data_IF_079054951492
#
_entry.id   IF_079054951492
#
_cell.length_a   1.000
_cell.length_b   1.000
_cell.length_c   1.000
_cell.angle_alpha   90.00
_cell.angle_beta   90.00
_cell.angle_gamma   90.00
#
_symmetry.space_group_name_H-M   'P 1'
#
loop_
_entity.id
_entity.type
_entity.pdbx_description
1 polymer ?
#
# COMPACT_ATOMS: atom_id res chain seq x y z
N UNK A 1 14.29 -5.29 20.78
CA UNK A 1 13.95 -6.12 20.38
C UNK A 1 12.59 -6.35 19.43
N UNK A 2 12.99 -7.00 17.82
CA UNK A 2 12.05 -6.32 16.94
C UNK A 2 10.54 -7.53 17.20
N UNK A 3 9.35 -7.71 16.43
CA UNK A 3 8.56 -8.28 16.62
C UNK A 3 8.67 -9.43 16.03
N UNK A 4 9.83 -9.69 14.60
CA UNK A 4 10.47 -10.65 14.00
C UNK A 4 11.36 -11.80 15.25
N UNK A 5 12.36 -10.80 16.19
CA UNK A 5 13.17 -11.05 17.09
C UNK A 5 12.61 -11.99 18.37
N UNK A 6 11.57 -11.60 18.73
CA UNK A 6 10.14 -12.32 19.63
C UNK A 6 9.48 -12.77 19.21
N UNK A 7 8.88 -13.24 17.73
CA UNK A 7 8.57 -14.31 17.10
C UNK A 7 9.65 -15.38 16.95
N UNK A 8 10.93 -15.18 16.55
CA UNK A 8 11.80 -16.43 16.44
C UNK A 8 11.88 -17.09 17.81
N UNK A 9 12.18 -16.52 18.64
CA UNK A 9 12.35 -16.98 20.10
C UNK A 9 10.75 -17.70 20.68
N UNK A 10 9.99 -17.65 19.64
CA UNK A 10 8.31 -18.30 20.54
C UNK A 10 7.74 -17.59 20.94
N UNK A 11 7.92 -16.03 21.43
CA UNK A 11 7.10 -15.08 22.37
C UNK A 11 6.00 -14.71 21.34
N UNK A 12 4.88 -14.19 22.05
CA UNK A 12 3.47 -14.35 21.13
C UNK A 12 3.83 -13.09 22.13
N UNK A 13 3.55 -11.50 21.39
CA UNK A 13 3.27 -10.39 21.58
C UNK A 13 2.23 -9.65 21.92
N UNK A 14 2.07 -8.55 22.52
CA UNK A 14 0.63 -7.97 23.01
C UNK A 14 -0.09 -8.08 21.30
N UNK A 15 0.85 -7.22 20.28
CA UNK A 15 0.99 -6.63 19.02
C UNK A 15 -0.05 -7.97 18.54
N UNK A 16 0.58 -9.37 18.53
CA UNK A 16 0.52 -10.17 18.03
C UNK A 16 -0.49 -10.65 18.28
N UNK A 17 -1.56 -10.37 19.49
CA UNK A 17 -2.67 -10.60 20.09
C UNK A 17 -3.58 -9.92 19.69
N UNK A 18 -3.32 -8.86 19.54
CA UNK A 18 -4.25 -8.07 18.84
C UNK A 18 -4.91 -8.12 17.71
N UNK A 19 -3.91 -7.83 16.97
CA UNK A 19 -3.89 -8.55 15.19
C UNK A 19 -4.37 -10.14 15.45
N UNK A 20 -4.14 -11.25 15.71
CA UNK A 20 -5.05 -12.06 16.03
C UNK A 20 -6.34 -12.40 16.13
N UNK A 21 -6.46 -11.58 16.72
CA UNK A 21 -8.11 -11.34 17.25
C UNK A 21 -8.94 -10.87 16.38
N UNK A 22 -8.45 -9.48 16.11
CA UNK A 22 -9.13 -8.75 14.47
C UNK A 22 -8.60 -9.59 13.55
N UNK A 23 -8.12 -10.40 12.96
CA UNK A 23 -8.13 -11.01 11.86
C UNK A 23 -8.54 -12.49 11.92
N UNK A 24 -9.68 -12.35 13.49
CA UNK A 24 -9.82 -13.94 13.17
C UNK A 24 -9.09 -15.34 13.13
N UNK A 25 -7.63 -15.16 13.45
CA UNK A 25 -6.86 -15.85 13.49
C UNK A 25 -6.34 -16.48 14.54
N UNK A 26 -5.69 -17.52 14.44
CA UNK A 26 -4.50 -18.21 16.12
C UNK A 26 -3.33 -17.01 15.65
N UNK A 27 -3.31 -16.59 17.40
CA UNK A 27 -1.68 -15.74 16.94
C UNK A 27 -0.61 -16.53 17.61
N UNK A 28 -0.55 -18.24 17.62
CA UNK A 28 0.43 -19.21 17.24
C UNK A 28 0.70 -19.34 15.11
N UNK A 29 -0.50 -19.13 14.82
CA UNK A 29 -0.31 -19.01 13.26
C UNK A 29 0.42 -17.55 13.13
N UNK A 30 0.09 -16.41 13.28
CA UNK A 30 1.22 -15.54 13.14
C UNK A 30 1.63 -15.17 13.62
N UNK A 31 2.07 -15.57 14.68
CA UNK A 31 3.90 -15.55 15.02
C UNK A 31 4.66 -16.40 14.49
N UNK A 32 4.24 -17.99 14.54
CA UNK A 32 4.67 -18.65 12.94
C UNK A 32 5.09 -17.78 11.66
N UNK A 33 3.82 -17.58 11.09
CA UNK A 33 4.32 -16.42 9.74
C UNK A 33 5.30 -14.96 10.15
N UNK A 34 5.23 -14.44 11.48
CA UNK A 34 6.20 -13.62 11.63
C UNK A 34 7.72 -14.04 11.63
N UNK A 35 7.99 -14.87 12.64
CA UNK A 35 8.88 -15.79 12.64
C UNK A 35 9.66 -16.40 11.31
N UNK A 36 9.13 -16.55 10.31
CA UNK A 36 9.61 -16.68 8.84
C UNK A 36 9.65 -15.60 7.91
N UNK A 37 9.67 -14.28 8.45
CA UNK A 37 9.57 -13.22 7.28
C UNK A 37 8.00 -13.54 6.69
N UNK A 38 7.12 -13.83 6.69
CA UNK A 38 6.35 -14.26 5.70
C UNK A 38 5.04 -12.93 5.98
N UNK A 39 4.84 -12.51 7.20
CA UNK A 39 3.94 -11.81 7.47
C UNK A 39 5.11 -10.52 8.41
N UNK A 40 4.55 -8.95 8.08
CA UNK A 40 5.50 -8.39 9.40
C UNK A 40 4.42 -7.30 9.82
N UNK A 41 4.65 -6.75 11.24
CA UNK A 41 4.06 -6.25 11.73
C UNK A 41 4.43 -5.05 11.82
N UNK A 42 3.69 -3.93 11.43
CA UNK A 42 3.74 -2.23 11.57
C UNK A 42 3.38 -1.71 13.05
N UNK A 43 4.93 -1.90 13.19
CA UNK A 43 4.95 -0.77 15.14
C UNK A 43 5.64 -0.26 15.07
N UNK A 44 6.67 0.47 15.13
CA UNK A 44 7.66 1.94 16.14
C UNK A 44 7.73 1.79 17.19
N UNK A 45 8.13 1.72 17.52
CA UNK A 45 8.54 1.78 19.25
C UNK A 45 7.96 2.73 19.93
N UNK A 46 8.16 4.14 18.81
CA UNK A 46 7.98 5.24 19.30
C UNK A 46 6.25 5.69 18.68
N UNK A 47 5.76 5.31 18.07
CA UNK A 47 4.47 5.24 17.62
C UNK A 47 3.07 4.64 18.79
N UNK A 48 3.46 4.92 20.02
CA UNK A 48 2.76 4.33 20.88
C UNK A 48 1.08 4.68 20.72
N UNK A 49 0.55 5.08 19.93
CA UNK A 49 -0.92 5.50 20.03
C UNK A 49 -1.33 4.45 18.66
N UNK A 50 -0.51 4.08 18.16
CA UNK A 50 -0.76 3.05 16.55
C UNK A 50 -1.98 1.63 17.18
N UNK A 51 -2.62 1.72 16.23
CA UNK A 51 -3.27 -0.14 16.20
C UNK A 51 -2.51 -0.55 15.50
N UNK A 52 -1.53 -1.86 15.58
CA UNK A 52 -0.52 -1.89 14.73
C UNK A 52 -1.59 -3.51 13.74
N UNK A 53 -0.70 -3.44 12.74
CA UNK A 53 -1.64 -4.09 11.62
C UNK A 53 -0.42 -5.03 11.04
N UNK A 54 -0.77 -6.02 10.73
CA UNK A 54 -0.08 -6.95 9.92
C UNK A 54 0.04 -6.95 8.43
N UNK A 55 0.98 -7.53 7.68
CA UNK A 55 0.66 -7.42 6.39
C UNK A 55 1.46 -8.90 5.82
N UNK A 56 0.51 -9.64 5.12
CA UNK A 56 1.28 -11.09 4.64
C UNK A 56 0.35 -11.77 4.53
N UNK A 57 0.93 -13.41 4.45
CA UNK A 57 0.15 -14.28 3.49
C UNK A 57 -0.87 -15.31 4.65
N UNK A 58 -0.77 -14.76 5.98
CA UNK A 58 -2.07 -15.73 7.18
C UNK A 58 -2.88 -14.71 7.49
N UNK A 59 -2.89 -12.94 6.64
CA UNK A 59 -3.89 -11.84 7.04
C UNK A 59 -4.75 -11.54 6.35
N UNK A 60 -5.83 -10.97 6.08
CA UNK A 60 -6.43 -9.83 5.08
C UNK A 60 -5.66 -9.62 4.36
N UNK A 61 -6.00 -9.53 2.90
CA UNK A 61 -5.35 -8.15 2.24
C UNK A 61 -5.15 -7.20 2.48
N UNK A 62 -3.93 -5.90 2.98
CA UNK A 62 -4.34 -5.00 3.38
C UNK A 62 -4.73 -3.54 2.28
N UNK A 63 -5.29 -2.48 2.23
CA UNK A 63 -4.90 -1.03 1.81
C UNK A 63 -3.74 -0.03 2.25
N UNK A 64 -2.99 0.53 1.36
CA UNK A 64 -2.07 1.98 1.62
C UNK A 64 -3.31 2.83 0.83
N UNK A 65 -3.38 3.99 1.90
CA UNK A 65 -3.46 5.19 0.86
C UNK A 65 -2.76 6.20 1.08
N UNK A 66 -1.60 6.96 -0.43
CA UNK A 66 -0.32 7.95 -0.05
C UNK A 66 -1.51 9.18 -0.09
N UNK A 67 -1.43 10.32 0.90
CA UNK A 67 -1.06 11.44 0.56
C UNK A 67 -0.08 12.38 0.74
N UNK A 68 -0.14 13.28 0.60
CA UNK A 68 0.90 14.53 0.95
C UNK A 68 0.71 15.55 0.34
N UNK A 69 1.55 16.83 0.54
CA UNK A 69 1.67 18.40 -0.16
C UNK A 69 2.72 17.69 -1.28
N UNK A 70 2.34 18.71 -2.13
CA UNK A 70 3.49 19.52 -2.71
C UNK A 70 4.46 20.53 -2.95
N UNK A 71 5.36 21.28 -3.60
CA UNK A 71 6.09 22.23 -3.76
C UNK A 71 4.59 23.07 -3.90
N UNK A 72 3.71 23.14 -5.00
CA UNK A 72 2.40 23.78 -5.61
C UNK A 72 1.45 23.89 -4.75
N UNK A 73 1.14 22.95 -4.21
CA UNK A 73 -0.11 22.84 -3.04
C UNK A 73 0.40 22.70 -1.45
N UNK A 74 0.30 23.10 -0.37
CA UNK A 74 0.83 23.10 0.62
C UNK A 74 -0.62 23.56 1.57
N UNK A 75 -0.92 22.27 2.08
CA UNK A 75 -2.37 22.80 2.65
C UNK A 75 -2.56 21.49 3.83
N UNK A 76 -2.11 21.84 5.14
CA UNK A 76 -1.74 20.17 6.06
C UNK A 76 -2.88 20.10 6.48
N UNK A 77 -4.12 20.96 6.60
CA UNK A 77 -5.45 20.67 6.99
C UNK A 77 -6.01 19.70 6.18
N UNK A 78 -5.93 20.09 4.67
CA UNK A 78 -6.25 19.23 3.37
C UNK A 78 -5.71 17.40 3.73
N UNK A 79 -4.65 18.14 3.78
CA UNK A 79 -3.99 15.83 4.45
C UNK A 79 -4.53 16.00 5.38
N UNK A 80 -4.49 15.82 6.30
CA UNK A 80 -5.12 16.08 8.01
C UNK A 80 -6.84 15.04 7.44
N UNK A 81 -7.33 15.86 6.33
CA UNK A 81 -8.95 15.50 6.28
C UNK A 81 -8.56 14.06 5.11
N UNK A 82 -7.68 14.18 4.32
CA UNK A 82 -7.68 13.48 3.21
C UNK A 82 -7.38 11.79 3.96
N UNK A 83 -6.26 12.06 4.97
CA UNK A 83 -5.77 10.92 5.92
C UNK A 83 -6.98 10.22 6.89
N UNK A 84 -8.14 11.20 7.43
CA UNK A 84 -8.94 10.76 7.74
C UNK A 84 -10.36 10.18 7.30
N UNK A 85 -10.35 10.48 5.80
CA UNK A 85 -11.64 10.32 4.96
C UNK A 85 -10.73 8.79 4.46
N UNK A 86 -9.52 8.91 4.22
CA UNK A 86 -9.07 7.38 3.57
C UNK A 86 -8.72 6.43 5.11
N UNK A 87 -8.71 6.44 6.15
CA UNK A 87 -9.22 5.27 7.24
C UNK A 87 -10.57 5.39 7.53
N UNK A 88 -11.36 6.21 7.67
CA UNK A 88 -13.24 6.05 7.58
C UNK A 88 -13.74 5.39 6.54
N UNK A 89 -12.77 5.16 5.13
CA UNK A 89 -13.66 4.55 4.26
C UNK A 89 -12.55 2.91 4.26
N UNK A 90 -11.55 2.49 4.99
CA UNK A 90 -11.09 1.40 5.17
C UNK A 90 -9.64 1.50 5.25
N UNK A 91 -8.89 2.09 4.43
CA UNK A 91 -7.64 2.45 4.12
C UNK A 91 -7.02 1.68 5.71
N UNK A 92 -5.83 0.71 5.81
CA UNK A 92 -5.39 0.07 6.55
C UNK A 92 -3.82 0.74 7.20
N UNK A 93 -3.48 1.16 5.88
CA UNK A 93 -2.37 2.40 6.67
C UNK A 93 -2.15 3.38 6.05
N UNK A 94 -1.27 4.55 5.78
CA UNK A 94 -1.43 5.81 5.20
C UNK A 94 0.04 5.97 5.11
N UNK A 95 0.87 6.53 3.79
CA UNK A 95 1.49 7.03 3.43
C UNK A 95 1.65 8.39 3.47
N UNK A 96 2.67 9.06 4.46
CA UNK A 96 2.61 10.25 4.00
C UNK A 96 4.10 10.67 3.14
N UNK A 97 3.44 11.20 1.45
CA UNK A 97 4.89 11.56 0.38
C UNK A 97 5.31 12.69 0.20
N UNK A 98 4.49 13.74 1.07
CA UNK A 98 4.84 15.13 1.35
C UNK A 98 6.31 15.48 0.45
N UNK A 99 6.34 16.23 -0.46
CA UNK A 99 7.23 17.47 -0.80
C UNK A 99 7.10 18.83 -0.82
N UNK A 100 6.86 19.02 0.02
CA UNK A 100 6.66 20.37 -0.26
C UNK A 100 6.18 20.96 1.55
N UNK A 101 6.76 22.28 1.96
CA UNK A 101 6.60 22.56 3.31
C UNK A 101 7.11 22.56 4.11
N UNK A 102 6.87 22.24 5.32
CA UNK A 102 7.44 22.05 7.04
C UNK A 102 7.22 20.40 6.75
N UNK A 103 7.80 19.33 6.15
CA UNK A 103 7.59 18.18 6.08
C UNK A 103 7.66 17.52 7.77
N UNK A 104 8.71 18.04 8.52
CA UNK A 104 8.56 17.04 9.98
C UNK A 104 7.46 18.02 10.63
N UNK A 105 6.93 19.58 10.22
CA UNK A 105 5.14 19.77 10.95
C UNK A 105 4.03 18.79 10.42
N UNK A 106 4.08 18.66 9.01
CA UNK A 106 3.47 17.97 8.76
C UNK A 106 3.13 16.59 8.58
N UNK A 107 4.24 15.53 8.82
CA UNK A 107 4.42 14.21 9.23
C UNK A 107 3.80 14.02 10.76
N UNK A 108 3.82 14.87 11.39
CA UNK A 108 3.69 14.75 13.22
C UNK A 108 2.26 14.96 12.72
N UNK A 109 1.50 16.04 12.31
CA UNK A 109 0.36 16.57 11.99
C UNK A 109 -0.82 15.39 11.56
N UNK A 110 -0.06 14.62 10.40
CA UNK A 110 -0.80 13.26 9.61
C UNK A 110 -0.67 12.73 10.72
N UNK A 111 0.71 11.92 11.42
CA UNK A 111 0.65 10.89 12.56
C UNK A 111 -0.26 10.81 13.49
N UNK A 112 -0.57 11.89 14.08
CA UNK A 112 -1.67 12.29 15.07
C UNK A 112 -3.04 12.20 14.70
N UNK A 113 -3.26 12.86 13.44
CA UNK A 113 -4.57 12.50 13.19
C UNK A 113 -5.18 11.37 12.95
N UNK A 114 -4.46 10.10 12.46
CA UNK A 114 -5.01 9.05 12.63
C UNK A 114 -4.43 7.33 13.66
N UNK A 115 -4.95 6.39 13.92
CA UNK A 115 -4.72 5.52 14.57
C UNK A 115 -4.08 4.38 14.17
N UNK A 116 -3.55 4.87 12.46
CA UNK A 116 -3.14 3.40 11.75
C UNK A 116 -1.86 3.78 11.61
N UNK A 117 -1.13 2.39 10.97
CA UNK A 117 0.53 3.00 10.30
C UNK A 117 0.60 3.72 9.52
N UNK A 118 1.77 4.25 9.95
CA UNK A 118 2.17 5.28 8.84
C UNK A 118 3.58 4.86 7.85
N UNK A 119 3.31 5.06 6.94
CA UNK A 119 4.86 5.24 5.78
C UNK A 119 5.10 6.33 5.33
N UNK A 120 6.10 6.19 4.64
CA UNK A 120 6.96 7.29 4.31
C UNK A 120 8.12 7.28 3.08
N UNK A 121 8.71 7.91 2.49
CA UNK A 121 9.64 7.74 1.50
C UNK A 121 11.10 8.58 2.12
N UNK A 122 12.32 8.22 2.84
CA UNK A 122 13.09 9.76 3.43
C UNK A 122 13.67 10.00 2.24
N UNK A 123 14.18 9.62 1.82
CA UNK A 123 14.81 10.33 0.16
C UNK A 123 14.01 11.39 -0.07
N UNK A 124 12.94 11.72 0.01
CA UNK A 124 12.18 12.78 -0.22
C UNK A 124 11.90 14.01 0.54
N UNK A 125 12.20 13.91 1.82
CA UNK A 125 12.89 14.51 2.18
C UNK A 125 13.93 15.36 2.38
N UNK A 126 15.07 13.77 2.17
CA UNK A 126 16.71 14.83 2.11
C UNK A 126 16.71 15.41 0.56
N UNK A 127 15.88 15.18 -0.34
CA UNK A 127 15.78 16.08 -1.64
C UNK A 127 15.41 17.44 -1.43
N UNK A 128 14.09 17.36 -0.90
CA UNK A 128 13.61 18.70 -0.38
C UNK A 128 14.26 19.65 0.40
N UNK A 129 15.08 19.50 1.58
CA UNK A 129 15.95 20.18 1.94
C UNK A 129 17.26 20.51 1.48
N UNK A 130 17.38 19.99 0.46
CA UNK A 130 18.63 20.22 -0.62
C UNK A 130 17.99 21.34 -1.21
N UNK A 131 17.01 21.17 -2.08
CA UNK A 131 15.85 22.36 -2.76
C UNK A 131 16.12 23.50 -1.55
N UNK A 132 15.19 23.74 -0.18
CA UNK A 132 15.33 24.33 0.64
C UNK A 132 16.60 25.74 0.74
N UNK A 133 17.98 24.67 0.58
CA UNK A 133 19.24 25.50 0.75
C UNK A 133 19.51 26.06 -0.58
N UNK A 134 18.43 26.01 -1.52
CA UNK A 134 18.90 26.38 -3.46
C UNK A 134 19.71 25.61 -3.69
N UNK A 135 20.05 24.12 -3.38
CA UNK A 135 20.93 23.51 -3.79
C UNK A 135 20.48 22.28 -4.72
N UNK A 136 21.21 21.67 -6.02
CA UNK A 136 20.57 20.52 -7.31
C UNK A 136 20.37 19.37 -5.94
N UNK A 137 19.06 18.64 -6.43
CA UNK A 137 18.79 17.22 -5.79
C UNK A 137 20.24 16.45 -5.44
N UNK A 138 20.87 16.27 -6.98
CA UNK A 138 22.20 14.87 -6.94
C UNK A 138 23.40 15.79 -6.32
N UNK A 139 23.10 16.81 -5.52
CA UNK A 139 24.28 17.20 -4.71
C UNK A 139 24.20 16.60 -3.11
N UNK A 140 23.08 15.75 -3.21
CA UNK A 140 23.33 15.62 -1.56
C UNK A 140 24.32 14.83 -1.11
N UNK A 141 24.35 14.80 -0.07
CA UNK A 141 25.92 13.84 0.58
C UNK A 141 25.03 12.60 0.70
N UNK A 142 25.48 11.75 1.37
CA UNK A 142 25.37 10.37 2.24
C UNK A 142 24.63 10.69 3.34
N UNK A 143 25.21 11.61 4.15
CA UNK A 143 24.83 12.29 5.14
C UNK A 143 23.80 12.54 5.10
N UNK A 144 22.95 13.48 4.28
CA UNK A 144 21.63 14.24 3.85
C UNK A 144 20.56 13.25 3.94
N UNK A 145 21.03 12.23 3.16
CA UNK A 145 20.26 10.61 3.11
C UNK A 145 19.94 10.03 4.18
N UNK A 146 21.11 9.94 5.06
CA UNK A 146 20.94 9.07 6.62
C UNK A 146 20.04 9.94 7.14
N UNK A 147 20.31 11.27 7.29
CA UNK A 147 19.39 12.06 8.78
C UNK A 147 18.16 11.93 8.14
N UNK A 148 17.98 12.11 6.72
CA UNK A 148 16.10 11.88 6.74
C UNK A 148 15.87 10.54 7.29
N UNK A 149 16.58 9.00 6.70
CA UNK A 149 15.93 7.91 7.41
C UNK A 149 15.88 8.27 8.80
N UNK A 150 16.85 8.60 9.49
CA UNK A 150 16.90 8.53 11.15
C UNK A 150 15.61 9.23 11.77
N UNK A 151 15.70 10.27 11.27
CA UNK A 151 14.72 11.30 11.49
C UNK A 151 13.30 11.13 11.11
N UNK A 152 13.32 9.91 10.19
CA UNK A 152 11.42 9.59 10.57
C UNK A 152 11.22 8.28 11.30
N UNK A 153 12.22 7.75 11.41
CA UNK A 153 12.37 6.65 12.34
C UNK A 153 12.37 7.04 13.89
N UNK A 154 13.30 7.87 14.52
CA UNK A 154 12.83 8.79 15.42
C UNK A 154 11.53 9.38 15.64
N UNK A 155 10.67 9.79 14.74
CA UNK A 155 9.32 10.33 14.49
C UNK A 155 8.27 9.52 14.41
N UNK A 156 8.28 8.24 14.80
CA UNK A 156 7.67 6.70 14.92
C UNK A 156 7.10 6.13 13.65
N UNK A 157 8.14 6.88 12.27
CA UNK A 157 7.22 5.79 11.04
C UNK A 157 7.49 4.91 11.12
N UNK A 158 6.15 3.84 10.77
CA UNK A 158 6.05 2.40 11.01
C UNK A 158 7.00 1.63 10.34
N UNK A 159 6.53 2.04 8.71
CA UNK A 159 7.38 1.42 7.62
C UNK A 159 8.17 2.20 6.87
N UNK A 160 9.51 2.29 6.04
CA UNK A 160 9.71 3.21 5.05
C UNK A 160 9.97 2.37 3.77
N UNK A 161 9.66 3.22 2.35
CA UNK A 161 10.22 2.63 1.19
C UNK A 161 11.69 3.24 1.33
N UNK A 162 12.67 2.12 0.83
CA UNK A 162 13.89 2.36 0.81
C UNK A 162 14.41 1.48 -0.80
N UNK A 163 14.69 2.40 -1.64
CA UNK A 163 15.19 2.11 -2.80
C UNK A 163 16.31 1.01 -2.89
N UNK A 164 16.74 0.22 -2.46
CA UNK A 164 18.09 -0.26 -2.16
C UNK A 164 18.39 -1.11 -3.13
N UNK A 165 17.41 -1.25 -3.85
CA UNK A 165 17.75 -2.21 -5.51
C UNK A 165 18.17 -1.74 -6.58
N UNK A 166 18.13 -0.24 -6.04
CA UNK A 166 18.72 0.79 -7.60
C UNK A 166 20.33 1.09 -6.73
N UNK A 167 21.03 0.29 -7.66
CA UNK A 167 22.52 -0.47 -7.42
C UNK A 167 22.76 0.30 -8.62
N UNK A 168 24.25 0.68 -8.49
CA UNK A 168 25.40 1.41 -9.91
C UNK A 168 25.09 -0.13 -11.06
N UNK A 169 25.16 -0.82 -11.00
CA UNK A 169 25.23 -2.11 -11.72
C UNK A 169 23.47 -2.05 -12.45
N UNK A 170 22.88 -1.87 -12.06
CA UNK A 170 21.14 -1.43 -12.55
C UNK A 170 21.16 -0.23 -13.48
N UNK A 171 22.00 1.13 -12.87
CA UNK A 171 21.62 2.35 -12.95
C UNK A 171 22.50 2.18 -14.56
N UNK A 172 23.47 1.44 -14.48
CA UNK A 172 24.76 1.14 -16.03
C UNK A 172 23.84 0.24 -17.12
N UNK A 173 22.79 -0.86 -16.72
CA UNK A 173 21.96 -1.22 -17.18
C UNK A 173 20.91 -0.64 -17.80
N UNK A 174 20.14 0.53 -17.19
CA UNK A 174 19.53 1.45 -18.00
C UNK A 174 20.10 2.10 -18.63
N UNK A 175 21.14 2.33 -19.07
CA UNK A 175 21.81 2.88 -20.38
C UNK A 175 22.02 2.25 -21.54
N UNK A 176 21.27 0.93 -21.95
CA UNK A 176 21.45 0.02 -22.73
C UNK A 176 20.16 -0.10 -22.78
N UNK A 177 19.10 -0.38 -21.84
CA UNK A 177 17.84 -0.52 -21.75
C UNK A 177 16.91 0.22 -22.31
N UNK A 178 16.36 0.38 -23.21
CA UNK A 178 15.08 1.01 -23.94
C UNK A 178 13.81 1.07 -23.63
N UNK A 179 13.25 1.26 -22.19
CA UNK A 179 12.24 1.73 -21.82
C UNK A 179 11.21 2.56 -22.55
N UNK A 180 10.10 2.44 -23.15
CA UNK A 180 9.07 3.33 -23.48
C UNK A 180 8.80 4.40 -22.35
N UNK A 181 8.15 4.25 -21.52
CA UNK A 181 8.17 5.74 -20.30
C UNK A 181 9.23 5.70 -19.36
N UNK A 182 10.20 5.06 -19.33
CA UNK A 182 11.37 5.08 -18.72
C UNK A 182 11.83 4.85 -16.90
N UNK A 183 11.96 5.53 -16.25
CA UNK A 183 11.67 5.61 -14.97
C UNK A 183 10.88 6.43 -14.03
N UNK A 184 10.30 5.73 -13.68
CA UNK A 184 9.08 6.16 -12.96
C UNK A 184 9.03 6.59 -11.27
N UNK A 185 9.67 5.92 -10.60
CA UNK A 185 9.83 5.76 -9.27
C UNK A 185 10.74 7.32 -8.80
N UNK A 186 9.94 8.12 -8.02
CA UNK A 186 10.64 9.64 -8.08
C UNK A 186 11.78 8.74 -6.88
N UNK A 187 11.77 7.98 -6.07
CA UNK A 187 12.59 7.79 -5.40
C UNK A 187 13.92 7.30 -5.78
N UNK A 188 13.43 6.03 -6.87
CA UNK A 188 14.47 5.57 -8.28
C UNK A 188 15.40 6.73 -8.59
N UNK A 189 14.63 7.30 -9.13
CA UNK A 189 15.21 8.60 -10.24
C UNK A 189 16.05 9.47 -9.11
N UNK A 190 15.90 9.73 -7.79
CA UNK A 190 17.03 10.29 -7.47
C UNK A 190 17.77 9.52 -6.49
N UNK A 191 17.71 8.72 -6.41
CA UNK A 191 19.25 7.75 -6.48
C UNK A 191 19.80 6.89 -7.59
N UNK A 192 19.19 6.96 -9.10
CA UNK A 192 19.96 6.93 -9.97
C UNK A 192 20.81 8.02 -10.53
N UNK A 193 19.93 9.40 -10.22
CA UNK A 193 20.55 10.31 -10.45
C UNK A 193 21.82 10.73 -10.01
N UNK A 194 21.77 10.88 -8.63
CA UNK A 194 23.02 10.57 -7.45
C UNK A 194 24.11 10.00 -8.25
N UNK A 195 23.89 8.26 -8.21
CA UNK A 195 24.88 7.34 -8.64
C UNK A 195 25.56 7.48 -10.14
N UNK A 196 24.50 8.28 -10.86
CA UNK A 196 25.10 9.42 -12.14
C UNK A 196 26.03 10.34 -12.02
N UNK A 197 25.81 11.14 -11.36
CA UNK A 197 25.98 12.53 -10.73
C UNK A 197 27.68 12.28 -9.93
N UNK A 198 28.27 10.99 -8.63
CA UNK A 198 28.70 10.81 -7.95
C UNK A 198 29.74 9.60 -8.58
N UNK A 199 29.60 9.35 -9.47
CA UNK A 199 30.09 7.91 -9.89
C UNK A 199 30.12 6.41 -8.67
N UNK A 200 28.93 6.89 -7.68
CA UNK A 200 29.42 6.43 -6.59
C UNK A 200 27.92 4.86 -6.47
N UNK A 201 28.46 3.78 -5.36
CA UNK A 201 27.43 3.38 -5.39
C UNK A 201 26.20 3.35 -4.68
N UNK A 202 24.89 2.90 -4.71
CA UNK A 202 24.14 3.90 -4.14
C UNK A 202 24.03 3.30 -2.36
N UNK A 203 24.22 4.78 -1.62
CA UNK A 203 24.37 4.50 -0.06
C UNK A 203 23.75 3.66 0.92
N UNK A 204 22.28 3.58 0.51
CA UNK A 204 21.63 2.35 1.59
C UNK A 204 21.58 0.88 0.49
N UNK A 205 22.57 0.96 0.12
CA UNK A 205 22.76 -0.48 -0.71
C UNK A 205 24.17 -0.57 -0.12
N UNK A 206 24.81 0.19 0.08
CA UNK A 206 26.58 -0.64 0.09
C UNK A 206 27.04 0.06 1.49
N UNK A 207 25.66 0.77 2.74
CA UNK A 207 25.34 0.41 3.64
C UNK A 207 24.67 -0.27 4.31
N UNK A 208 24.29 -1.06 4.02
CA UNK A 208 22.41 -1.92 3.91
C UNK A 208 22.74 -2.23 5.29
N UNK A 209 23.55 -2.82 6.58
CA UNK A 209 24.30 -2.81 7.23
C UNK A 209 23.88 -2.31 8.16
N UNK A 210 24.65 -1.28 8.47
CA UNK A 210 23.68 0.29 9.14
C UNK A 210 22.55 0.66 8.80
N UNK A 211 22.15 0.68 8.07
CA UNK A 211 20.44 0.99 7.74
C UNK A 211 19.49 -0.83 8.42
N UNK A 212 20.12 -1.73 8.54
CA UNK A 212 19.61 -2.52 9.06
C UNK A 212 19.86 -2.77 10.84
N UNK A 213 20.87 -1.96 11.47
CA UNK A 213 20.85 -1.70 12.73
C UNK A 213 20.07 -0.16 13.07
N UNK A 214 19.79 0.51 11.98
CA UNK A 214 18.96 1.21 12.53
C UNK A 214 17.54 1.30 12.84
N UNK A 215 17.23 0.48 11.57
CA UNK A 215 15.47 -0.21 11.78
C UNK A 215 15.31 -1.07 12.41
N UNK A 216 16.45 -1.88 12.74
CA UNK A 216 15.89 -2.41 14.48
C UNK A 216 15.93 -1.88 15.39
N UNK A 217 16.95 -1.06 16.08
CA UNK A 217 16.63 -0.11 16.95
C UNK A 217 14.98 0.56 17.26
N UNK A 218 14.39 0.57 16.18
CA UNK A 218 12.96 1.39 16.34
C UNK A 218 11.81 -0.11 15.92
N UNK A 219 12.23 -0.88 15.27
CA UNK A 219 11.44 -1.85 15.08
C UNK A 219 10.42 -1.44 13.50
N UNK A 220 11.45 -0.90 12.79
CA UNK A 220 10.99 -0.50 11.89
C UNK A 220 10.66 -1.15 10.64
N UNK A 221 9.57 -1.31 10.37
CA UNK A 221 9.53 -2.05 8.83
C UNK A 221 10.21 -1.70 7.26
N UNK A 222 10.88 -2.38 6.71
CA UNK A 222 12.33 -1.38 5.61
C UNK A 222 10.85 -2.31 4.40
N UNK A 223 10.30 -1.43 4.27
CA UNK A 223 9.62 -1.44 2.35
C UNK A 223 10.86 -1.31 1.41
N UNK A 224 10.88 -2.64 0.57
CA UNK A 224 12.41 -2.54 -0.19
C UNK A 224 11.52 -2.21 -1.45
N UNK A 225 11.73 -0.86 -1.61
CA UNK A 225 11.06 -0.20 -2.95
C UNK A 225 11.50 -0.55 -4.59
N UNK A 226 10.05 -0.54 -5.65
CA UNK A 226 10.59 -0.95 -6.61
C UNK A 226 11.14 0.32 -7.09
N UNK A 227 12.19 0.78 -7.48
CA UNK A 227 12.51 1.67 -8.48
C UNK A 227 12.82 2.03 -9.31
N UNK A 228 12.68 0.63 -9.87
CA UNK A 228 12.40 0.00 -11.47
C UNK A 228 11.19 -0.28 -12.07
N UNK A 229 9.97 -0.05 -10.95
CA UNK A 229 9.06 -0.64 -11.64
C UNK A 229 8.64 0.10 -12.93
N UNK A 230 7.37 -0.97 -13.73
CA UNK A 230 7.37 -0.50 -15.22
C UNK A 230 6.26 1.11 -14.90
N UNK A 231 6.84 2.29 -15.34
CA UNK A 231 5.25 3.09 -15.73
C UNK A 231 4.72 3.15 -16.85
N UNK A 232 4.86 2.07 -17.76
CA UNK A 232 3.92 1.68 -19.08
C UNK A 232 3.51 0.57 -18.95
N UNK A 233 2.91 -0.01 -19.63
CA UNK A 233 2.26 -1.96 -20.24
C UNK A 233 3.63 -2.43 -20.68
N UNK A 234 4.36 -1.83 -22.05
CA UNK A 234 5.27 -1.64 -22.89
C UNK A 234 6.82 -2.58 -21.79
N UNK A 235 6.94 -1.59 -20.54
CA UNK A 235 8.03 -1.59 -19.92
C UNK A 235 8.07 -3.07 -18.75
N UNK A 236 6.98 -3.71 -18.33
CA UNK A 236 6.11 -4.60 -17.82
C UNK A 236 7.26 -5.93 -18.17
N UNK A 237 7.82 -6.20 -16.47
CA UNK A 237 8.53 -7.60 -16.72
C UNK A 237 9.66 -7.19 -17.75
N UNK A 238 10.89 -5.82 -17.73
CA UNK A 238 11.71 -6.27 -18.57
C UNK A 238 13.07 -6.25 -17.64
N UNK A 239 14.28 -6.18 -18.00
CA UNK A 239 15.76 -6.23 -17.67
C UNK A 239 16.08 -5.64 -16.32
N UNK A 240 15.54 -4.45 -16.08
CA UNK A 240 15.78 -3.58 -15.32
C UNK A 240 14.78 -4.13 -13.92
N UNK A 241 13.25 -4.24 -14.51
CA UNK A 241 12.37 -4.64 -13.03
C UNK A 241 12.73 -5.77 -12.18
N UNK A 242 13.18 -7.06 -13.12
CA UNK A 242 13.38 -8.28 -12.88
C UNK A 242 14.96 -8.06 -12.15
N UNK A 243 15.92 -7.23 -12.76
CA UNK A 243 17.11 -7.14 -11.96
C UNK A 243 17.11 -6.72 -10.64
N UNK A 244 16.23 -5.55 -10.27
CA UNK A 244 16.13 -5.18 -9.26
C UNK A 244 15.03 -6.23 -7.94
N UNK A 245 14.45 -6.95 -8.83
CA UNK A 245 13.91 -7.58 -7.33
C UNK A 245 14.64 -8.87 -7.35
N UNK A 246 15.87 -9.27 -7.96
CA UNK A 246 16.63 -10.05 -7.61
C UNK A 246 17.41 -9.44 -6.58
N UNK A 247 18.08 -8.26 -6.36
CA UNK A 247 18.70 -7.61 -5.80
C UNK A 247 18.07 -7.38 -4.45
N UNK A 248 16.97 -7.22 -4.32
CA UNK A 248 15.58 -7.06 -2.88
C UNK A 248 15.71 -8.55 -2.33
N UNK A 249 15.78 -9.37 -3.34
CA UNK A 249 15.33 -11.13 -2.58
C UNK A 249 16.38 -11.26 -2.33
N UNK A 250 17.78 -10.76 -2.36
CA UNK A 250 19.07 -10.88 -1.76
C UNK A 250 19.08 -10.48 -0.09
N UNK A 251 18.50 -8.80 -0.20
CA UNK A 251 18.66 -8.17 0.76
C UNK A 251 17.51 -8.21 2.03
N UNK A 252 16.69 -8.79 1.20
CA UNK A 252 15.43 -9.60 2.20
C UNK A 252 15.98 -10.43 3.28
N UNK A 253 16.78 -11.46 2.73
CA UNK A 253 17.40 -12.93 3.40
C UNK A 253 18.51 -11.93 4.59
N UNK A 254 19.34 -11.37 3.93
CA UNK A 254 19.94 -10.31 5.12
C UNK A 254 19.55 -9.79 5.86
N UNK A 255 18.21 -9.21 5.89
CA UNK A 255 17.67 -8.33 6.98
C UNK A 255 16.69 -9.10 7.95
N UNK A 256 16.49 -10.52 7.60
CA UNK A 256 15.92 -11.69 8.28
C UNK A 256 16.87 -12.05 8.86
N UNK A 257 18.31 -12.45 8.64
CA UNK A 257 19.37 -12.61 9.32
C UNK A 257 19.53 -11.61 10.45
N UNK A 258 19.41 -10.11 10.70
CA UNK A 258 19.66 -9.07 11.32
C UNK A 258 18.36 -9.22 12.00
N UNK A 259 17.34 -9.32 12.14
CA UNK A 259 16.23 -9.83 12.72
C UNK A 259 15.53 -8.72 12.72
N UNK A 260 14.91 -8.04 11.27
CA UNK A 260 14.90 -6.56 10.83
C UNK A 260 13.38 -7.30 10.10
N UNK A 261 12.71 -6.99 10.46
CA UNK A 261 11.38 -6.86 9.66
C UNK A 261 11.24 -6.46 7.96
N UNK A 262 10.76 -7.08 6.60
CA UNK A 262 10.98 -6.15 5.07
C UNK A 262 9.84 -6.56 5.03
N UNK A 263 9.39 -6.40 3.90
CA UNK A 263 8.27 -6.27 2.52
C UNK A 263 9.26 -5.55 1.11
N UNK A 264 8.90 -6.32 0.27
CA UNK A 264 8.86 -5.99 -1.03
C UNK A 264 7.94 -5.08 -2.01
N UNK A 265 8.37 -4.01 -2.25
CA UNK A 265 7.29 -3.35 -3.37
C UNK A 265 7.49 -4.11 -4.46
N UNK A 266 6.59 -3.86 -5.35
CA UNK A 266 6.16 -4.56 -6.69
C UNK A 266 5.02 -3.57 -7.39
N UNK A 267 5.05 -4.09 -8.87
CA UNK A 267 5.09 -3.14 -10.09
C UNK A 267 3.96 -2.22 -10.29
N UNK A 268 3.60 -1.34 -11.04
CA UNK A 268 2.57 -0.57 -11.10
C UNK A 268 1.67 -0.87 -12.34
N UNK A 269 2.70 -0.73 -13.55
CA UNK A 269 2.11 -1.25 -14.72
C UNK A 269 2.60 -2.32 -15.80
N UNK A 270 0.87 -3.59 -15.65
CA UNK A 270 1.55 -4.49 -15.78
C UNK A 270 0.11 -5.37 -16.87
N UNK A 271 0.30 -5.45 -17.94
CA UNK A 271 -0.84 -6.34 -18.51
C UNK A 271 -1.53 -7.68 -17.99
N UNK A 272 -2.73 -7.86 -18.40
CA UNK A 272 -3.78 -8.34 -17.01
C UNK A 272 -3.19 -9.71 -17.13
N UNK A 273 -2.78 -10.46 -18.09
CA UNK A 273 -1.93 -11.73 -18.14
C UNK A 273 -0.77 -12.14 -17.84
N UNK A 274 -0.17 -10.95 -17.38
CA UNK A 274 1.51 -10.92 -17.31
C UNK A 274 1.59 -11.31 -15.34
N UNK A 275 0.51 -10.63 -14.81
CA UNK A 275 0.30 -10.29 -13.05
C UNK A 275 0.44 -11.69 -12.56
N UNK A 276 -0.26 -12.74 -12.86
CA UNK A 276 -0.16 -13.56 -12.16
C UNK A 276 1.39 -14.36 -12.41
N UNK A 277 2.13 -14.10 -13.49
CA UNK A 277 3.20 -14.75 -12.94
C UNK A 277 4.67 -14.00 -12.55
N UNK A 278 4.42 -12.67 -12.80
CA UNK A 278 5.18 -12.01 -11.88
C UNK A 278 5.03 -11.53 -10.57
N UNK A 279 4.06 -11.56 -10.15
CA UNK A 279 3.63 -11.80 -8.53
C UNK A 279 4.08 -13.28 -8.12
N UNK A 280 4.11 -14.37 -8.93
CA UNK A 280 4.71 -15.79 -8.28
C UNK A 280 5.82 -15.36 -8.47
N UNK A 281 6.25 -15.41 -9.52
CA UNK A 281 8.40 -14.81 -9.16
C UNK A 281 8.47 -14.03 -8.26
N UNK A 282 8.23 -12.89 -8.08
CA UNK A 282 8.39 -12.17 -6.69
C UNK A 282 8.21 -12.71 -5.62
N UNK A 283 6.80 -13.43 -5.12
CA UNK A 283 7.19 -14.46 -3.95
C UNK A 283 8.34 -15.24 -4.04
N UNK A 284 8.51 -15.83 -5.20
CA UNK A 284 9.89 -16.66 -5.13
C UNK A 284 11.12 -16.24 -4.66
N UNK A 285 11.35 -15.55 -5.49
CA UNK A 285 12.65 -14.12 -5.40
C UNK A 285 12.86 -13.76 -4.44
N UNK A 286 11.81 -13.19 -3.84
CA UNK A 286 12.08 -12.88 -2.18
C UNK A 286 11.37 -13.52 -1.20
N UNK A 287 11.94 -14.93 -1.18
CA UNK A 287 12.19 -15.95 0.15
C UNK A 287 10.58 -15.42 0.39
N UNK A 288 8.85 -15.49 -0.29
CA UNK A 288 7.96 -15.46 0.46
C UNK A 288 7.82 -13.63 1.02
N UNK A 289 8.59 -12.75 1.19
CA UNK A 289 8.19 -11.77 1.88
C UNK A 289 7.42 -11.21 1.77
N UNK A 290 6.48 -10.44 2.21
CA UNK A 290 5.07 -9.87 1.91
C UNK A 290 5.12 -8.76 0.99
N UNK A 291 4.36 -8.76 -0.45
CA UNK A 291 4.28 -8.07 -1.41
C UNK A 291 3.25 -7.16 -1.49
N UNK A 292 4.02 -5.87 -1.70
CA UNK A 292 3.20 -4.52 -2.11
C UNK A 292 3.37 -4.07 -3.33
N UNK A 293 2.09 -4.09 -3.85
CA UNK A 293 1.89 -3.68 -5.18
C UNK A 293 1.46 -2.03 -5.22
N UNK A 294 1.48 -0.82 -6.65
CA UNK A 294 0.93 -0.32 -6.96
C UNK A 294 -0.21 -0.60 -8.04
N UNK A 295 -1.17 -0.55 -7.43
CA UNK A 295 -2.20 -1.21 -8.21
C UNK A 295 -2.04 -2.41 -8.85
N UNK A 296 -1.71 -2.96 -9.58
CA UNK A 296 -1.39 -2.72 -10.67
C UNK A 296 -2.36 -1.95 -11.94
N UNK A 297 -1.43 -1.05 -12.72
CA UNK A 297 -2.78 -0.76 -14.25
C UNK A 297 -2.57 -1.66 -14.62
N UNK A 298 -3.51 -2.06 -15.33
CA UNK A 298 -3.85 -3.57 -16.29
C UNK A 298 -3.95 -3.19 -17.94
N UNK A 299 -4.08 -0.90 -17.97
CA UNK A 299 -3.62 -0.41 -19.05
C UNK A 299 -3.71 0.75 -19.25
N UNK A 300 -3.25 1.69 -20.14
CA UNK A 300 -2.96 2.94 -19.95
C UNK A 300 -3.39 4.30 -20.65
N UNK A 301 -4.58 3.74 -21.53
CA UNK A 301 -5.44 4.75 -21.70
C UNK A 301 -6.89 5.56 -21.33
N UNK A 302 -6.83 5.32 -19.85
CA UNK A 302 -8.34 5.58 -19.30
C UNK A 302 -7.65 6.47 -17.74
N UNK A 303 -7.01 7.56 -18.24
CA UNK A 303 -6.29 8.08 -17.55
C UNK A 303 -7.39 9.33 -16.82
N UNK A 304 -7.83 9.14 -15.50
CA UNK A 304 -9.26 9.90 -14.66
C UNK A 304 -9.81 8.57 -14.20
N UNK A 305 -9.53 7.35 -14.67
CA UNK A 305 -10.52 5.98 -14.28
C UNK A 305 -9.06 5.52 -13.78
N UNK A 306 -7.91 5.70 -13.18
CA UNK A 306 -6.90 4.60 -12.79
C UNK A 306 -6.99 3.95 -11.81
N UNK A 307 -7.65 4.23 -10.93
CA UNK A 307 -8.22 3.73 -9.70
C UNK A 307 -9.02 2.63 -10.48
N UNK A 308 -9.88 2.38 -10.90
CA UNK A 308 -10.55 1.05 -11.55
C UNK A 308 -9.17 0.57 -12.26
N UNK A 309 -8.62 0.91 -12.89
CA UNK A 309 -7.77 0.22 -13.83
C UNK A 309 -6.90 -0.95 -12.82
N UNK A 310 -6.27 -0.02 -11.98
CA UNK A 310 -5.63 -1.14 -10.75
C UNK A 310 -6.38 -1.68 -9.64
N UNK A 311 -8.13 -1.47 -9.51
CA UNK A 311 -8.43 -2.03 -8.80
C UNK A 311 -8.13 -3.68 -9.71
N UNK A 312 -8.80 -3.61 -11.10
CA UNK A 312 -8.69 -4.92 -11.88
C UNK A 312 -7.58 -5.92 -11.37
N UNK A 313 -6.22 -4.86 -11.77
CA UNK A 313 -4.66 -5.90 -11.48
C UNK A 313 -4.80 -5.76 -9.59
N UNK A 314 -4.99 -5.34 -9.49
CA UNK A 314 -4.72 -5.70 -7.57
C UNK A 314 -5.71 -6.67 -7.17
N UNK A 315 -6.92 -6.89 -7.79
CA UNK A 315 -7.59 -8.15 -6.88
C UNK A 315 -6.85 -9.64 -7.51
N UNK A 316 -6.34 -9.37 -9.14
CA UNK A 316 -5.57 -10.47 -10.02
C UNK A 316 -4.22 -10.31 -9.00
N UNK A 317 -3.25 -9.47 -8.56
CA UNK A 317 -2.04 -9.70 -7.73
C UNK A 317 -2.37 -9.99 -6.88
N UNK A 318 -3.37 -9.69 -5.58
CA UNK A 318 -3.94 -10.04 -4.57
C UNK A 318 -4.12 -12.04 -4.50
N UNK A 319 -4.76 -12.67 -5.29
CA UNK A 319 -5.10 -13.60 -6.03
C UNK A 319 -3.71 -14.69 -5.93
N UNK A 320 -3.32 -13.85 -6.60
CA UNK A 320 -1.36 -14.73 -6.80
C UNK A 320 -0.76 -14.39 -5.43
N UNK A 321 -0.85 -13.58 -4.52
CA UNK A 321 -0.15 -13.43 -3.54
C UNK A 321 0.24 -12.00 -2.93
N UNK A 322 0.10 -10.97 -3.66
CA UNK A 322 0.04 -9.61 -2.90
C UNK A 322 -0.70 -9.83 -1.95
N UNK A 323 -0.23 -9.02 -0.65
CA UNK A 323 -0.42 -9.30 0.52
C UNK A 323 -0.49 -7.95 0.46
N UNK A 324 -0.40 -6.49 0.00
CA UNK A 324 -0.32 -5.06 0.52
C UNK A 324 -0.91 -4.80 -0.85
N UNK A 325 -2.21 -3.92 -1.23
CA UNK A 325 -2.26 -3.10 -2.31
C UNK A 325 -2.26 -1.43 -1.72
N UNK A 326 -1.19 -1.00 -2.74
CA UNK A 326 -1.24 0.99 -2.63
C UNK A 326 -2.30 1.03 -3.36
N UNK A 327 -3.04 2.08 -2.77
CA UNK A 327 -4.35 2.23 -3.73
C UNK A 327 -3.89 3.39 -4.65
N UNK A 328 -4.78 3.63 -6.32
CA UNK A 328 -4.01 4.50 -7.25
C UNK A 328 -5.75 5.37 -6.99
N UNK A 329 -5.98 6.68 -6.97
CA UNK A 329 -6.89 7.62 -6.99
C UNK A 329 -6.82 7.83 -8.76
N UNK A 330 -8.31 8.85 -9.00
CA UNK A 330 -8.57 8.63 -10.43
C UNK A 330 -7.70 10.18 -10.46
N UNK A 331 -7.22 10.93 -9.65
CA UNK A 331 -6.01 12.03 -9.85
C UNK A 331 -4.47 10.98 -10.82
N UNK A 332 -4.60 9.85 -10.38
CA UNK A 332 -3.47 9.55 -11.44
C UNK A 332 -2.77 10.18 -12.32
N UNK A 333 -1.55 10.24 -12.27
CA UNK A 333 -1.16 10.51 -14.15
C UNK A 333 -1.56 12.21 -14.27
N UNK A 334 -2.60 12.38 -13.15
CA UNK A 334 -3.43 14.22 -13.90
C UNK A 334 -3.09 15.13 -12.68
N UNK A 335 -3.11 14.88 -11.18
CA UNK A 335 -2.46 15.81 -10.48
C UNK A 335 -2.42 15.13 -9.21
N UNK A 336 -2.36 16.30 -7.79
CA UNK A 336 -2.59 15.84 -6.72
C UNK A 336 -3.80 15.60 -6.11
N UNK A 337 -4.00 14.12 -5.47
CA UNK A 337 -6.01 13.85 -5.06
C UNK A 337 -6.60 15.07 -4.42
N UNK A 338 -7.78 15.18 -4.79
CA UNK A 338 -8.74 15.86 -3.79
C UNK A 338 -9.11 14.80 -2.80
N UNK A 339 -9.55 14.77 -1.84
CA UNK A 339 -10.47 14.25 -0.64
C UNK A 339 -11.14 13.28 -1.00
N UNK A 340 -12.33 13.65 -2.66
CA UNK A 340 -13.11 13.09 -3.01
C UNK A 340 -12.45 11.75 -3.70
N UNK A 341 -11.53 12.16 -4.24
CA UNK A 341 -10.05 11.15 -4.77
C UNK A 341 -9.69 10.32 -4.44
N UNK A 342 -9.46 10.61 -2.68
CA UNK A 342 -8.91 10.18 -2.03
C UNK A 342 -9.96 8.71 -1.60
N UNK A 343 -11.48 8.82 -1.35
CA UNK A 343 -12.21 8.16 -1.03
C UNK A 343 -12.75 7.38 -2.24
N UNK A 344 -12.66 7.29 -3.41
CA UNK A 344 -12.62 6.50 -4.09
C UNK A 344 -11.50 5.85 -4.68
N UNK A 345 -10.36 6.23 -4.46
CA UNK A 345 -9.37 5.62 -4.41
C UNK A 345 -9.36 4.57 -3.78
N UNK A 346 -9.49 4.76 -2.24
CA UNK A 346 -9.51 3.41 -1.16
C UNK A 346 -10.70 2.98 -1.09
N UNK A 347 -11.76 3.24 -1.97
CA UNK A 347 -13.08 2.48 -1.97
C UNK A 347 -12.94 1.37 -3.35
N UNK A 348 -12.13 1.80 -4.25
CA UNK A 348 -11.82 0.93 -4.99
C UNK A 348 -10.74 -0.41 -4.51
N UNK A 349 -9.77 0.26 -4.61
CA UNK A 349 -8.91 -1.04 -3.39
C UNK A 349 -8.98 -1.63 -2.40
N UNK A 350 -10.22 -1.58 -1.22
CA UNK A 350 -10.84 -2.24 -0.73
C UNK A 350 -11.89 -3.48 -1.48
N UNK A 351 -12.42 -3.15 -2.31
CA UNK A 351 -13.66 -3.60 -2.91
C UNK A 351 -12.33 -5.02 -3.93
N UNK A 352 -11.18 -4.33 -3.79
CA UNK A 352 -10.63 -5.75 -4.63
C UNK A 352 -9.43 -6.25 -3.89
N UNK A 353 -9.38 -5.97 -2.54
CA UNK A 353 -8.53 -6.40 -1.27
C UNK A 353 -9.68 -7.70 -1.06
N UNK A 354 -10.87 -7.03 -0.59
CA UNK A 354 -12.38 -7.69 -0.13
C UNK A 354 -12.72 -9.08 -1.24
N UNK A 355 -12.77 -8.59 -2.39
CA UNK A 355 -12.64 -9.57 -3.66
C UNK A 355 -11.65 -11.18 -3.41
N UNK A 356 -11.03 -10.72 -2.77
CA UNK A 356 -9.88 -11.91 -2.75
C UNK A 356 -10.25 -12.62 -1.24
N UNK A 357 -10.34 -11.64 -0.27
CA UNK A 357 -10.61 -11.86 1.04
C UNK A 357 -11.71 -13.00 1.19
N UNK A 358 -12.78 -12.85 0.85
CA UNK A 358 -14.24 -13.33 0.30
C UNK A 358 -13.54 -15.19 0.50
N UNK A 359 -12.58 -15.19 -0.26
CA UNK A 359 -12.12 -16.63 -0.99
C UNK A 359 -11.43 -17.15 0.01
N UNK A 360 -10.68 -16.34 0.83
CA UNK A 360 -9.87 -17.03 1.98
C UNK A 360 -10.54 -16.69 3.70
N UNK A 361 -11.08 -16.25 3.62
CA UNK A 361 -12.07 -15.30 5.17
C UNK A 361 -13.55 -16.44 4.87
N UNK A 362 -13.83 -16.86 6.12
CA UNK A 362 -15.34 -17.52 5.93
C UNK A 362 -16.31 -16.02 6.46
N UNK A 363 -15.45 -15.17 7.40
CA UNK A 363 -16.37 -14.06 8.13
C UNK A 363 -16.65 -13.11 6.25
N UNK A 364 -15.53 -13.17 5.86
CA UNK A 364 -15.77 -11.97 4.74
C UNK A 364 -16.97 -12.19 3.80
N UNK A 365 -17.11 -13.62 3.42
CA UNK A 365 -17.97 -14.35 2.44
C UNK A 365 -19.55 -14.16 3.35
N UNK A 366 -19.25 -13.99 4.74
CA UNK A 366 -20.46 -14.48 5.64
C UNK A 366 -21.36 -12.73 5.08
N UNK A 367 -20.53 -11.92 5.50
CA UNK A 367 -20.85 -10.48 5.20
C UNK A 367 -21.74 -10.02 3.75
N UNK A 368 -21.36 -11.17 2.41
CA UNK A 368 -21.67 -10.65 1.37
C UNK A 368 -23.00 -11.53 1.15
N UNK A 369 -23.02 -13.27 1.89
CA UNK A 369 -23.94 -13.59 2.09
C UNK A 369 -25.10 -12.97 2.75
N UNK A 370 -25.18 -11.96 4.17
CA UNK A 370 -25.86 -11.12 4.39
C UNK A 370 -26.71 -10.35 3.76
N UNK A 371 -25.60 -9.36 3.27
CA UNK A 371 -26.11 -8.40 2.37
C UNK A 371 -26.89 -9.16 1.22
N UNK A 372 -26.41 -10.55 0.58
CA UNK A 372 -27.43 -11.38 -0.63
C UNK A 372 -28.75 -11.45 0.11
N UNK A 373 -29.15 -11.99 1.09
CA UNK A 373 -30.03 -12.16 2.33
C UNK A 373 -31.14 -10.74 2.44
N UNK A 374 -30.16 -9.35 2.76
CA UNK A 374 -31.08 -7.99 2.74
C UNK A 374 -31.49 -7.81 1.39
N UNK A 375 -30.63 -7.92 0.54
CA UNK A 375 -31.50 -8.05 -0.87
C UNK A 375 -32.35 -8.70 -1.42
N UNK A 376 -32.63 -10.24 -1.27
CA UNK A 376 -33.57 -10.60 -1.58
C UNK A 376 -34.71 -10.75 -0.74
N UNK A 377 -34.53 -9.97 0.39
CA UNK A 377 -36.01 -9.74 0.86
C UNK A 377 -36.30 -8.05 0.87
N UNK A 378 -35.50 -7.27 -0.15
CA UNK A 378 -35.96 -6.11 0.06
C UNK A 378 -35.45 -4.66 0.97
N UNK A 379 -34.87 -5.73 2.19
CA UNK A 379 -34.27 -4.94 3.47
C UNK A 379 -33.52 -3.93 3.25
N UNK A 380 -33.93 -2.77 2.93
CA UNK A 380 -32.80 -1.55 2.80
C UNK A 380 -32.50 -1.08 3.36
N UNK A 381 -32.86 -1.10 5.05
CA UNK A 381 -32.59 -0.84 6.34
C UNK A 381 -31.05 -1.78 6.59
N UNK A 382 -31.37 -3.26 6.21
CA UNK A 382 -30.21 -4.28 6.48
C UNK A 382 -29.18 -3.96 5.28
N UNK A 383 -29.66 -3.84 4.25
CA UNK A 383 -28.50 -3.36 3.00
C UNK A 383 -27.89 -2.38 3.24
N UNK A 384 -28.24 -0.87 3.96
CA UNK A 384 -28.29 0.30 4.12
C UNK A 384 -26.46 0.00 5.45
N UNK A 385 -27.05 -0.91 6.55
CA UNK A 385 -26.25 -1.51 7.93
C UNK A 385 -24.78 -2.20 7.39
N UNK A 386 -25.26 -3.31 6.23
CA UNK A 386 -24.18 -4.16 5.49
C UNK A 386 -23.60 -3.42 4.67
N UNK A 387 -23.85 -1.85 3.59
CA UNK A 387 -22.90 -1.22 2.75
C UNK A 387 -21.62 -0.70 3.97
N UNK A 388 -20.59 -1.45 2.92
CA UNK A 388 -19.17 -0.54 3.46
C UNK A 388 -19.10 0.90 3.43
N UNK A 389 -19.86 1.78 2.33
CA UNK A 389 -20.35 2.82 1.83
C UNK A 389 -21.16 3.46 2.24
N UNK A 390 -22.22 3.79 3.87
CA UNK A 390 -23.34 4.02 3.85
C UNK A 390 -23.11 5.44 3.20
N UNK A 391 -22.67 6.67 3.15
CA UNK A 391 -22.84 7.40 3.01
C UNK A 391 -22.82 7.46 1.03
N UNK A 392 -22.52 6.77 0.35
CA UNK A 392 -22.84 6.22 -1.10
C UNK A 392 -23.99 5.97 -1.40
N UNK A 393 -24.40 5.18 -0.07
CA UNK A 393 -25.80 3.92 -0.81
C UNK A 393 -26.64 5.08 0.26
N UNK A 394 -26.89 6.39 0.69
CA UNK A 394 -27.84 7.44 1.07
C UNK A 394 -27.81 8.11 0.06
N UNK A 395 -26.96 8.79 -0.57
CA UNK A 395 -26.66 9.55 -1.54
C UNK A 395 -27.45 9.45 -2.99
N UNK A 396 -27.17 7.95 -3.47
CA UNK A 396 -27.42 6.85 -4.93
C UNK A 396 -29.42 7.33 -4.02
N UNK A 397 -29.56 6.55 -3.26
CA UNK A 397 -30.80 5.78 -3.39
C UNK A 397 -31.63 7.44 -2.87
N UNK A 398 -31.27 8.39 -2.87
CA UNK A 398 -32.20 10.21 -2.59
C UNK A 398 -31.91 10.32 -4.08
N UNK A 399 -31.13 10.14 -4.90
CA UNK A 399 -31.15 10.95 -6.44
C UNK A 399 -32.56 10.68 -7.46
N UNK A 400 -32.76 9.29 -7.09
CA UNK A 400 -33.98 8.56 -7.98
C UNK A 400 -34.74 8.20 -6.75
N UNK A 401 -35.69 8.44 -6.28
CA UNK A 401 -36.02 8.05 -5.59
C UNK A 401 -37.62 7.68 -5.99
N UNK A 402 -38.20 6.64 -5.40
CA UNK A 402 -39.40 5.58 -6.23
C UNK A 402 -40.44 5.18 -4.69
N UNK A 403 -42.21 5.23 -5.08
CA UNK A 403 -42.70 5.27 -4.01
C UNK A 403 -43.50 3.47 -4.02
N UNK A 404 -42.46 2.53 -4.45
CA UNK A 404 -42.20 0.99 -4.10
C UNK A 404 -41.58 0.97 -3.34
N UNK A 405 -41.73 -0.67 -2.82
CA UNK A 405 -40.52 -1.68 -2.42
C UNK A 405 -38.94 -1.75 -2.78
N UNK A 406 -39.50 -1.84 -3.88
CA UNK A 406 -38.32 -1.79 -4.72
C UNK A 406 -37.39 -0.64 -4.74
N UNK A 407 -36.44 -0.53 -5.87
CA UNK A 407 -35.62 0.24 -6.78
C UNK A 407 -36.29 0.87 -7.80
N UNK A 408 -35.85 2.56 -8.28
CA UNK A 408 -36.59 3.33 -9.21
C UNK A 408 -35.90 2.41 -10.25
N UNK A 409 -34.95 1.51 -10.56
CA UNK A 409 -34.89 0.88 -11.96
C UNK A 409 -35.70 -0.14 -12.05
N UNK A 410 -36.49 -0.38 -11.46
CA UNK A 410 -37.65 -1.74 -12.18
C UNK A 410 -39.35 -1.23 -11.77
N UNK A 411 -38.71 -0.81 -10.64
CA UNK A 411 -40.41 -0.08 -9.29
C UNK A 411 -41.22 -1.77 -9.03
N UNK A 412 -42.64 -1.23 -9.73
CA UNK A 412 -43.26 -2.50 -9.82
C UNK A 412 -43.29 -3.92 -10.23
N UNK A 413 -42.37 -3.66 -11.43
CA UNK A 413 -41.61 -4.65 -12.25
C UNK A 413 -40.58 -5.35 -11.45
N UNK A 414 -40.16 -5.18 -10.38
CA UNK A 414 -38.83 -6.09 -9.43
C UNK A 414 -39.03 -7.29 -9.42
N UNK A 415 -38.06 -8.08 -9.93
CA UNK A 415 -38.36 -9.85 -10.29
C UNK A 415 -38.56 -10.29 -8.87
N UNK A 416 -37.65 -9.59 -7.58
CA UNK A 416 -37.60 -10.51 -6.25
C UNK A 416 -38.67 -9.90 -5.75
N UNK A 417 -39.44 -8.73 -5.80
CA UNK A 417 -40.47 -8.70 -5.53
C UNK A 417 -41.81 -9.37 -6.04
N UNK A 418 -41.92 -9.28 -7.39
CA UNK A 418 -43.01 -10.44 -8.03
C UNK A 418 -42.76 -12.12 -7.61
N UNK A 419 -41.47 -12.33 -7.75
CA UNK A 419 -41.67 -13.59 -7.35
C UNK A 419 -41.68 -14.64 -6.08
N UNK A 420 -41.47 -13.48 -4.63
CA UNK A 420 -41.98 -13.16 -3.61
C UNK A 420 -43.22 -13.48 -3.59
N UNK A 421 -43.74 -12.53 -4.07
CA UNK A 421 -45.31 -12.16 -3.60
C UNK A 421 -46.35 -13.37 -4.08
N UNK A 422 -45.54 -13.98 -5.32
CA UNK A 422 -46.31 -15.35 -5.70
C UNK A 422 -45.79 -16.38 -5.31
N UNK A 423 -44.83 -16.73 -4.41
CA UNK A 423 -44.81 -17.95 -3.33
C UNK A 423 -45.20 -17.73 -2.19
N UNK A 424 -45.59 -16.37 -1.55
CA UNK A 424 -46.14 -16.26 -0.31
C UNK A 424 -47.77 -16.47 0.02
N UNK A 425 -48.02 -16.74 -1.30
CA UNK A 425 -49.36 -16.95 -1.96
C UNK A 425 -50.57 -18.49 -1.98
N UNK A 426 -49.31 -19.38 -1.93
CA UNK A 426 -48.84 -20.69 -1.98
C UNK A 426 -48.32 -21.18 -0.56
#
# INVERSE_FOLDING_TARGET
>A
MTQLEEAKRGVITEEMKFIAEREGISAEKLRRSVAKGHTVIFRNVNHDWVKPVAVGNVVRVKVNANIGTSRDIVDVDAEIEKAKVAVKYGADTIMDLSTGGDLDSIRKAIMHAVDVPIGTVPIYQAAEEMLAKGKAIIEMTEDDMWKAVEKHFKDGVDYTTIHVGVTKEVVEKMKRTKRVVGMVSRGGTFLAAWILHWDEENPFYKDYDYLLELAKEYDVVLSLGDGLRPGGLPDAGDELQIAELYTLGRLVRRAREAGVQTMVEGPGHVPIDQIPAQVKLAKIATDNAPFYVLGPLVTDIFPGYDHITAAIGGAIAAMNGADFLCYVTPAEHLGLPTVEHVREGVIAAKIAAHAVNLTRFEADFKKDYLMSLARGRLDWAGQFELSADRDRFIEIRKERPTKTEACSMCGDLCAIKLINDMLRKG
#
